data_IF_338853096375
#
_entry.id   IF_338853096375
#
_cell.length_a   1.000
_cell.length_b   1.000
_cell.length_c   1.000
_cell.angle_alpha   90.00
_cell.angle_beta   90.00
_cell.angle_gamma   90.00
#
_symmetry.space_group_name_H-M   'P 1'
#
loop_
_entity.id
_entity.type
_entity.pdbx_description
1 polymer ?
#
# COMPACT_ATOMS: atom_id res chain seq x y z
N UNK A 1 15.07 5.69 9.01
CA UNK A 1 14.96 5.64 7.52
C UNK A 1 13.21 5.52 7.55
N UNK A 2 12.62 6.73 7.04
CA UNK A 2 11.24 6.27 6.28
C UNK A 2 10.71 6.19 5.40
N UNK A 3 10.66 4.90 4.39
CA UNK A 3 10.32 5.14 3.56
C UNK A 3 9.66 5.81 3.01
N UNK A 4 9.30 5.89 1.60
CA UNK A 4 8.49 6.95 1.43
C UNK A 4 8.96 8.67 1.35
N UNK A 5 10.04 9.05 0.95
CA UNK A 5 10.24 10.64 0.67
C UNK A 5 9.06 10.81 -0.84
N UNK A 6 8.56 11.88 -0.36
CA UNK A 6 7.38 12.59 -1.80
C UNK A 6 8.19 12.93 -2.80
N UNK A 7 8.06 12.13 -3.78
CA UNK A 7 8.71 12.42 -4.96
C UNK A 7 9.77 11.02 -5.89
N UNK A 8 9.91 10.03 -4.93
CA UNK A 8 10.64 9.34 -5.55
C UNK A 8 10.40 7.60 -5.24
N UNK A 9 9.83 7.13 -4.23
CA UNK A 9 9.53 5.93 -3.58
C UNK A 9 8.01 5.53 -3.88
N UNK A 10 7.73 4.37 -4.45
CA UNK A 10 6.72 3.67 -4.69
C UNK A 10 6.81 2.89 -3.76
N UNK A 11 5.33 2.54 -2.77
CA UNK A 11 5.32 1.61 -1.94
C UNK A 11 4.91 0.39 -2.97
N UNK A 12 4.99 -1.02 -2.63
CA UNK A 12 4.61 -2.08 -2.62
C UNK A 12 3.88 -2.89 -1.35
N UNK A 13 3.23 -3.33 -1.70
CA UNK A 13 2.57 -4.56 -0.43
C UNK A 13 2.84 -5.79 -0.74
N UNK A 14 3.04 -6.69 -0.01
CA UNK A 14 2.91 -7.75 0.22
C UNK A 14 2.30 -8.33 1.15
N UNK A 15 1.80 -9.95 1.09
CA UNK A 15 1.30 -10.67 2.38
C UNK A 15 1.67 -12.11 1.89
N UNK A 16 2.19 -12.43 2.91
CA UNK A 16 2.47 -13.97 3.02
C UNK A 16 1.35 -14.30 3.34
N UNK A 17 1.13 -15.81 2.30
CA UNK A 17 -0.14 -16.56 2.05
C UNK A 17 -0.46 -17.59 2.79
N UNK A 18 1.19 -18.35 3.31
CA UNK A 18 1.29 -19.33 3.92
C UNK A 18 1.98 -20.36 3.63
N UNK A 19 2.68 -19.91 2.16
CA UNK A 19 3.21 -20.71 1.45
C UNK A 19 4.83 -19.77 0.68
N UNK A 20 4.18 -18.25 0.36
CA UNK A 20 4.98 -17.38 -0.33
C UNK A 20 4.31 -16.10 0.02
N UNK A 21 5.55 -14.80 -0.19
CA UNK A 21 5.19 -13.47 0.07
C UNK A 21 4.31 -13.56 -1.32
N UNK A 22 3.12 -12.87 -1.42
CA UNK A 22 2.29 -12.52 -2.75
C UNK A 22 2.66 -11.06 -2.54
N UNK A 23 2.14 -10.58 -3.94
CA UNK A 23 1.94 -9.43 -3.59
C UNK A 23 0.36 -8.50 -3.89
N UNK A 24 0.07 -7.60 -3.34
CA UNK A 24 -1.32 -7.10 -3.03
C UNK A 24 -1.57 -6.37 -4.05
N UNK A 25 -2.10 -6.20 -5.30
CA UNK A 25 -2.04 -5.19 -6.10
C UNK A 25 -3.08 -4.05 -5.63
N UNK A 26 -2.60 -2.74 -5.96
CA UNK A 26 -2.92 -1.62 -5.52
C UNK A 26 -4.81 -1.79 -5.86
N UNK A 27 -5.27 -0.74 -5.52
CA UNK A 27 -6.79 -1.17 -5.79
C UNK A 27 -7.19 0.54 -6.84
N UNK A 28 -5.94 1.27 -7.32
CA UNK A 28 -5.77 1.85 -7.91
C UNK A 28 -4.85 3.39 -8.22
N UNK A 29 -4.83 3.74 -8.77
CA UNK A 29 -3.93 5.10 -8.49
C UNK A 29 -4.41 6.39 -8.36
N UNK A 30 -3.68 7.39 -7.24
CA UNK A 30 -4.02 8.43 -6.94
C UNK A 30 -3.25 9.63 -8.22
N UNK A 31 -4.04 10.95 -8.22
CA UNK A 31 -3.55 11.81 -9.33
C UNK A 31 -2.99 13.15 -7.75
N UNK A 32 -3.01 13.27 -6.49
CA UNK A 32 -2.76 13.86 -5.63
C UNK A 32 -1.24 13.66 -5.28
N UNK A 33 -0.64 14.76 -6.18
CA UNK A 33 1.45 15.13 -6.02
C UNK A 33 1.63 14.04 -6.80
N UNK A 34 1.38 12.91 -7.46
CA UNK A 34 2.29 11.70 -8.04
C UNK A 34 0.92 10.43 -8.08
N UNK A 35 1.41 10.18 -9.60
CA UNK A 35 0.78 8.64 -9.86
C UNK A 35 1.05 8.03 -9.61
N UNK A 36 0.71 7.69 -8.76
CA UNK A 36 1.41 6.20 -7.77
C UNK A 36 0.17 5.41 -7.42
N UNK A 37 0.51 4.31 -7.02
CA UNK A 37 -0.74 3.05 -6.23
C UNK A 37 -1.18 3.81 -5.00
N UNK A 38 -2.42 3.44 -5.22
CA UNK A 38 -3.01 3.17 -3.91
C UNK A 38 -3.76 2.18 -3.58
N UNK A 39 -4.69 2.16 -2.48
CA UNK A 39 -5.08 0.88 -1.87
C UNK A 39 -6.31 1.08 -0.53
N UNK A 40 -7.05 0.63 -1.33
CA UNK A 40 -8.33 0.36 -0.24
C UNK A 40 -7.71 0.32 1.22
N UNK A 41 -8.36 1.12 1.79
CA UNK A 41 -8.39 0.53 3.72
C UNK A 41 -8.91 -0.24 4.07
N UNK A 42 -10.33 -0.61 3.36
CA UNK A 42 -11.16 -1.73 3.77
C UNK A 42 -10.31 -3.18 3.28
N UNK A 43 -10.01 -3.10 2.43
CA UNK A 43 -9.17 -4.01 1.69
C UNK A 43 -7.82 -4.58 2.38
N UNK A 44 -6.96 -4.10 2.84
CA UNK A 44 -6.11 -3.81 3.52
C UNK A 44 -6.31 -4.32 5.22
N UNK A 45 -7.67 -3.54 5.50
CA UNK A 45 -7.74 -4.29 7.03
C UNK A 45 -8.52 -5.80 6.88
N UNK A 46 -9.13 -6.01 5.95
CA UNK A 46 -10.14 -7.55 5.46
C UNK A 46 -8.38 -8.51 5.50
N UNK A 47 -7.41 -8.40 5.07
CA UNK A 47 -6.41 -9.38 4.86
C UNK A 47 -5.16 -8.95 6.05
N UNK A 48 -5.92 -8.77 7.05
CA UNK A 48 -5.12 -8.51 8.78
C UNK A 48 -3.72 -7.50 8.13
N UNK A 49 -3.84 -6.60 7.27
CA UNK A 49 -2.75 -5.34 7.41
C UNK A 49 -3.13 -4.77 9.29
N UNK A 50 -1.92 -4.12 10.07
CA UNK A 50 -1.28 -4.24 10.88
C UNK A 50 -1.81 -2.42 10.55
N UNK A 51 -2.25 -1.69 11.37
CA UNK A 51 -2.30 -0.21 11.57
C UNK A 51 -0.97 1.03 10.77
N UNK A 52 -0.31 0.32 11.82
CA UNK A 52 1.14 1.07 11.15
C UNK A 52 1.46 0.53 9.55
N UNK A 53 0.83 -0.31 9.16
CA UNK A 53 1.27 -0.49 7.37
C UNK A 53 0.13 0.25 6.53
N UNK A 54 -1.31 0.54 7.03
CA UNK A 54 -2.08 1.63 6.77
C UNK A 54 -1.90 2.97 6.79
N UNK A 55 -0.96 3.45 7.98
CA UNK A 55 -0.32 4.45 8.31
C UNK A 55 0.73 4.58 7.07
N UNK A 56 1.62 3.79 6.19
CA UNK A 56 2.42 3.89 5.28
C UNK A 56 1.75 4.04 3.99
N UNK A 57 1.34 3.50 3.34
CA UNK A 57 0.91 3.36 2.00
C UNK A 57 -0.59 5.01 1.68
N UNK A 58 -0.53 4.96 0.38
CA UNK A 58 -1.16 6.06 -0.16
C UNK A 58 -2.74 4.84 0.12
N UNK A 59 -3.52 5.57 0.55
CA UNK A 59 -5.11 4.92 0.52
C UNK A 59 -5.40 5.88 -0.88
N UNK A 60 -6.65 5.09 -0.99
CA UNK A 60 -7.32 5.48 -2.14
C UNK A 60 -8.18 6.25 -1.69
N UNK A 61 -8.93 7.37 -2.57
CA UNK A 61 -9.99 8.47 -2.12
C UNK A 61 -11.47 8.10 -2.28
#
# INVERSE_FOLDING_TARGET
MRAGRSSTDHLWVERFDGTEWVEVEADGVTTSGMHGPCFSDARLRSLGAPEKLIDMVTLCE
#
